data_IF_838138444844
#
_entry.id   IF_838138444844
#
_cell.length_a   1.000
_cell.length_b   1.000
_cell.length_c   1.000
_cell.angle_alpha   90.00
_cell.angle_beta   90.00
_cell.angle_gamma   90.00
#
_symmetry.space_group_name_H-M   'P 1'
#
loop_
_entity.id
_entity.type
_entity.pdbx_description
1 polymer ?
#
# COMPACT_ATOMS: atom_id res chain seq x y z
N UNK A 1 -25.76 -0.90 -2.69
CA UNK A 1 -25.96 -2.04 -4.05
C UNK A 1 -24.63 -2.65 -3.48
N UNK A 2 -24.91 -3.95 -3.28
CA UNK A 2 -23.68 -4.66 -3.23
C UNK A 2 -23.49 -6.57 -3.75
N UNK A 3 -23.78 -6.54 -5.36
CA UNK A 3 -23.67 -7.05 -5.82
C UNK A 3 -22.31 -6.91 -7.04
N UNK A 4 -21.40 -5.70 -6.58
CA UNK A 4 -20.42 -6.08 -7.36
C UNK A 4 -19.06 -7.36 -7.22
N UNK A 5 -18.71 -7.29 -6.10
CA UNK A 5 -17.85 -7.97 -5.51
C UNK A 5 -18.17 -9.63 -5.71
N UNK A 6 -19.56 -10.40 -5.35
CA UNK A 6 -19.67 -11.46 -5.57
C UNK A 6 -19.98 -11.85 -6.76
N UNK A 7 -20.58 -10.66 -8.35
CA UNK A 7 -20.39 -10.78 -9.33
C UNK A 7 -19.15 -10.84 -9.63
N UNK A 8 -17.97 -10.86 -9.95
CA UNK A 8 -16.79 -10.93 -10.51
C UNK A 8 -16.28 -12.50 -10.20
N UNK A 9 -16.79 -13.16 -9.26
CA UNK A 9 -16.66 -14.34 -8.98
C UNK A 9 -17.44 -15.03 -10.00
N UNK A 10 -19.01 -14.98 -10.14
CA UNK A 10 -19.87 -15.58 -10.32
C UNK A 10 -20.59 -14.73 -11.81
N UNK A 11 -19.87 -13.90 -12.51
CA UNK A 11 -20.10 -13.26 -13.80
C UNK A 11 -19.50 -13.64 -14.52
N UNK A 12 -18.14 -14.53 -14.23
CA UNK A 12 -17.11 -15.39 -14.91
C UNK A 12 -18.36 -16.54 -15.81
N UNK A 13 -19.38 -17.15 -15.01
CA UNK A 13 -20.21 -18.02 -15.06
C UNK A 13 -21.61 -18.37 -16.06
N UNK A 14 -22.01 -16.66 -15.68
CA UNK A 14 -23.66 -16.64 -16.31
C UNK A 14 -23.34 -15.62 -17.28
N UNK A 15 -22.78 -14.91 -18.21
CA UNK A 15 -23.15 -14.52 -19.25
C UNK A 15 -23.41 -15.30 -20.09
N UNK A 16 -24.33 -14.90 -21.53
CA UNK A 16 -25.55 -15.31 -22.75
C UNK A 16 -23.83 -15.62 -23.80
N UNK A 17 -24.26 -16.87 -23.91
CA UNK A 17 -22.88 -17.74 -24.77
C UNK A 17 -22.15 -17.41 -26.29
N UNK A 18 -23.31 -15.98 -26.99
CA UNK A 18 -22.73 -16.00 -27.82
C UNK A 18 -22.01 -14.53 -28.06
N UNK A 19 -23.03 -13.62 -27.27
CA UNK A 19 -22.03 -12.23 -27.63
C UNK A 19 -20.71 -12.01 -27.37
N UNK A 20 -20.22 -12.49 -26.12
CA UNK A 20 -18.90 -12.52 -25.63
C UNK A 20 -17.52 -13.26 -25.72
N UNK A 21 -17.60 -14.17 -26.56
CA UNK A 21 -16.23 -14.99 -27.20
C UNK A 21 -14.64 -13.35 -27.14
N UNK A 22 -15.16 -12.79 -28.32
CA UNK A 22 -14.11 -11.66 -28.52
C UNK A 22 -13.70 -11.21 -27.05
N UNK A 23 -14.44 -10.51 -26.48
CA UNK A 23 -13.72 -10.30 -24.68
C UNK A 23 -13.59 -11.22 -23.90
N UNK A 24 -14.26 -12.54 -23.95
CA UNK A 24 -13.35 -13.55 -22.79
C UNK A 24 -11.89 -14.15 -22.97
N UNK A 25 -12.00 -13.96 -24.78
CA UNK A 25 -10.42 -14.75 -25.49
C UNK A 25 -9.56 -13.58 -25.22
N UNK A 26 -9.93 -12.27 -25.19
CA UNK A 26 -9.02 -10.63 -24.65
C UNK A 26 -8.67 -11.50 -23.41
N UNK A 27 -9.51 -11.46 -22.15
CA UNK A 27 -9.56 -11.51 -20.92
C UNK A 27 -8.40 -12.40 -20.40
N UNK A 28 -8.45 -13.69 -20.90
CA UNK A 28 -7.91 -15.28 -20.94
C UNK A 28 -6.61 -14.65 -21.80
N UNK A 29 -6.15 -14.25 -22.58
CA UNK A 29 -4.87 -13.80 -23.15
C UNK A 29 -3.98 -12.71 -22.20
N UNK A 30 -4.81 -11.91 -22.22
CA UNK A 30 -3.94 -10.67 -20.86
C UNK A 30 -3.89 -11.52 -19.83
N UNK A 31 -4.84 -12.18 -19.11
CA UNK A 31 -4.23 -13.02 -17.92
C UNK A 31 -2.75 -13.78 -17.70
N UNK A 32 -2.83 -14.47 -19.01
CA UNK A 32 -1.85 -15.13 -19.38
C UNK A 32 -0.05 -14.19 -19.58
N UNK A 33 -0.41 -12.97 -20.06
CA UNK A 33 0.85 -12.13 -20.42
C UNK A 33 0.96 -11.35 -18.69
N UNK A 34 -0.32 -11.56 -18.00
CA UNK A 34 0.45 -10.79 -16.90
C UNK A 34 1.37 -11.78 -15.74
N UNK A 35 0.55 -12.69 -16.15
CA UNK A 35 1.48 -14.24 -15.41
C UNK A 35 2.76 -14.63 -15.76
N UNK A 36 2.90 -14.35 -16.95
CA UNK A 36 3.97 -14.66 -17.97
C UNK A 36 5.39 -13.35 -17.40
N UNK A 37 4.75 -12.08 -17.54
CA UNK A 37 5.45 -10.51 -16.73
C UNK A 37 5.38 -10.83 -14.93
N UNK A 38 4.69 -11.51 -14.53
CA UNK A 38 4.98 -11.66 -13.02
C UNK A 38 6.23 -12.83 -12.94
N UNK A 39 6.19 -13.95 -13.83
CA UNK A 39 7.26 -15.14 -13.81
C UNK A 39 8.46 -14.04 -14.22
N UNK A 40 8.47 -13.33 -14.99
CA UNK A 40 9.82 -13.09 -15.48
C UNK A 40 10.58 -11.47 -15.04
N UNK A 41 9.10 -11.06 -13.71
CA UNK A 41 9.71 -9.84 -12.72
C UNK A 41 10.99 -10.37 -12.24
N UNK A 42 12.08 -9.84 -11.85
CA UNK A 42 13.01 -9.85 -10.62
C UNK A 42 13.34 -8.97 -9.63
N UNK A 43 12.97 -9.26 -7.91
CA UNK A 43 13.44 -8.52 -7.20
C UNK A 43 14.78 -7.64 -7.24
N UNK A 44 14.84 -6.75 -7.03
CA UNK A 44 16.08 -5.90 -6.50
C UNK A 44 16.96 -6.81 -5.55
N UNK A 45 18.35 -6.99 -5.68
CA UNK A 45 19.49 -7.68 -4.80
C UNK A 45 19.56 -6.62 -4.06
N UNK A 46 20.39 -7.51 -2.44
CA UNK A 46 20.68 -6.67 -1.75
C UNK A 46 22.42 -6.14 -2.60
N UNK A 47 22.42 -4.85 -1.95
CA UNK A 47 23.47 -4.24 -2.56
C UNK A 47 25.07 -4.69 -1.89
N UNK A 48 26.01 -4.68 -2.06
CA UNK A 48 27.38 -5.42 -1.25
C UNK A 48 27.86 -4.12 -0.52
N UNK A 49 27.44 -2.69 -0.83
CA UNK A 49 28.13 -1.73 0.21
C UNK A 49 26.56 -0.65 0.27
N UNK A 50 25.66 -0.77 0.81
CA UNK A 50 24.23 -0.25 0.68
C UNK A 50 24.20 1.35 1.57
N UNK A 51 23.86 2.06 0.49
CA UNK A 51 24.23 3.58 0.84
C UNK A 51 23.11 4.24 2.21
N UNK A 52 21.96 3.12 2.26
CA UNK A 52 21.25 3.23 3.60
C UNK A 52 20.96 2.03 4.33
N UNK A 53 21.06 2.81 5.59
CA UNK A 53 21.13 1.90 6.58
C UNK A 53 20.14 2.05 7.60
N UNK A 54 18.79 1.19 7.77
CA UNK A 54 17.87 0.97 8.51
C UNK A 54 18.11 1.50 10.04
N UNK A 55 18.97 1.60 10.91
CA UNK A 55 19.42 2.10 11.90
C UNK A 55 19.49 3.73 12.12
N UNK A 56 20.27 3.76 10.91
CA UNK A 56 20.69 5.89 10.68
C UNK A 56 19.72 6.41 9.67
N UNK A 57 18.83 5.71 8.79
CA UNK A 57 18.00 6.41 7.78
C UNK A 57 17.00 6.25 7.69
N UNK A 58 15.95 5.06 8.62
CA UNK A 58 14.70 5.18 8.66
C UNK A 58 13.64 5.18 9.87
N UNK A 59 12.78 5.79 9.52
CA UNK A 59 11.80 6.09 10.40
C UNK A 59 10.61 5.50 9.83
N UNK A 60 9.84 4.40 10.59
CA UNK A 60 8.58 4.14 10.29
C UNK A 60 7.30 5.22 11.30
N UNK A 61 6.74 5.38 10.37
CA UNK A 61 5.57 6.32 11.00
C UNK A 61 4.18 5.05 11.11
N UNK A 62 3.72 5.15 11.96
CA UNK A 62 2.40 4.18 12.19
C UNK A 62 1.37 5.49 12.82
N UNK A 63 0.44 5.84 11.76
CA UNK A 63 -1.26 6.20 11.86
C UNK A 63 -1.73 5.32 12.34
N UNK A 64 -2.50 5.48 14.01
CA UNK A 64 -3.09 4.44 14.48
C UNK A 64 -4.38 5.34 15.53
N UNK A 65 -5.16 4.22 15.81
CA UNK A 65 -6.76 4.79 16.45
C UNK A 65 -6.75 3.56 17.68
N UNK A 66 -5.91 2.49 17.77
CA UNK A 66 -6.61 1.66 18.34
C UNK A 66 -5.12 0.69 19.08
N UNK A 67 -4.48 0.27 20.16
CA UNK A 67 -3.71 -0.25 20.67
C UNK A 67 -3.94 -1.51 21.06
N UNK A 68 -4.63 -2.30 20.20
CA UNK A 68 -4.39 -4.09 20.62
C UNK A 68 -3.56 -4.73 20.71
N UNK A 69 -3.75 -5.87 20.99
CA UNK A 69 -2.68 -6.89 21.48
C UNK A 69 -2.33 -7.37 19.50
N UNK A 70 -2.21 -7.18 18.73
CA UNK A 70 -2.13 -7.25 17.06
C UNK A 70 -0.88 -6.38 16.83
N UNK A 71 -1.31 -5.04 17.48
CA UNK A 71 0.31 -4.21 17.23
C UNK A 71 1.48 -4.25 17.94
N UNK A 72 1.27 -4.76 19.27
CA UNK A 72 2.33 -5.34 20.23
C UNK A 72 3.44 -6.14 19.02
N UNK A 73 2.37 -7.24 18.85
CA UNK A 73 3.23 -8.47 17.52
C UNK A 73 3.60 -7.44 16.54
N UNK A 74 3.22 -6.67 16.06
CA UNK A 74 3.20 -6.03 14.68
C UNK A 74 4.73 -4.80 14.97
N UNK A 75 4.86 -4.41 16.18
CA UNK A 75 5.42 -3.20 16.80
C UNK A 75 7.14 -4.04 16.66
N UNK A 76 7.08 -5.21 17.56
CA UNK A 76 8.03 -6.24 17.88
C UNK A 76 8.24 -6.57 16.18
N UNK A 77 8.05 -6.29 15.53
CA UNK A 77 8.14 -7.30 14.20
C UNK A 77 9.00 -6.33 13.40
N UNK A 78 8.45 -5.02 13.62
CA UNK A 78 9.44 -3.80 13.07
C UNK A 78 10.62 -3.61 13.36
N UNK A 79 10.76 -3.78 14.77
CA UNK A 79 11.93 -3.63 15.55
C UNK A 79 12.88 -4.76 15.52
N UNK A 80 12.52 -5.83 14.98
CA UNK A 80 13.08 -6.68 14.39
C UNK A 80 14.24 -6.30 13.15
N UNK A 81 13.55 -4.83 12.35
CA UNK A 81 14.64 -4.88 11.27
C UNK A 81 15.41 -3.44 11.60
N UNK A 82 15.29 -3.32 13.11
CA UNK A 82 16.50 -1.99 13.47
C UNK A 82 16.10 -1.06 13.09
N UNK A 83 15.04 -0.49 12.43
CA UNK A 83 15.03 1.16 12.37
C UNK A 83 15.47 2.28 13.30
N UNK A 84 15.72 3.51 12.84
CA UNK A 84 16.36 4.60 13.45
C UNK A 84 15.20 4.80 14.79
N UNK A 85 14.02 5.20 14.45
CA UNK A 85 12.75 5.10 15.35
C UNK A 85 11.69 4.57 14.91
N UNK A 86 10.61 4.87 15.61
CA UNK A 86 8.97 4.37 15.29
C UNK A 86 8.41 5.86 15.74
N UNK A 87 7.79 6.79 14.97
CA UNK A 87 6.50 7.20 15.35
C UNK A 87 5.39 6.73 15.39
N UNK A 88 4.70 6.51 16.60
CA UNK A 88 3.48 6.46 16.73
C UNK A 88 2.57 7.96 16.55
N UNK A 89 1.46 8.06 15.71
CA UNK A 89 0.78 8.94 15.61
C UNK A 89 -1.05 8.70 15.80
N UNK A 90 -1.23 9.53 16.85
CA UNK A 90 -2.80 8.95 16.95
C UNK A 90 -3.41 10.19 17.70
N UNK A 91 -4.85 9.96 18.38
CA UNK A 91 -5.94 10.93 18.77
C UNK A 91 -5.08 11.07 20.05
N UNK A 92 -5.18 12.56 20.70
CA UNK A 92 -5.19 13.23 22.24
C UNK A 92 -5.37 11.74 23.24
N UNK A 93 -7.50 11.17 23.22
CA UNK A 93 -7.73 10.39 23.94
C UNK A 93 -6.77 8.88 23.86
N UNK A 94 -5.99 8.75 23.19
CA UNK A 94 -5.49 7.19 22.66
C UNK A 94 -3.82 7.31 23.81
N UNK A 95 -3.08 8.42 23.80
CA UNK A 95 -2.30 9.06 23.97
C UNK A 95 -1.45 7.64 25.28
N UNK A 96 -2.16 7.84 26.30
CA UNK A 96 -2.17 7.14 27.63
C UNK A 96 -1.82 5.63 27.47
N UNK A 97 -3.07 4.72 26.49
CA UNK A 97 -2.70 3.51 26.39
C UNK A 97 -1.75 3.07 25.56
N UNK A 98 -1.64 3.76 24.79
CA UNK A 98 -0.13 3.84 23.50
C UNK A 98 0.74 4.21 24.12
N UNK A 99 0.82 5.18 24.71
CA UNK A 99 2.45 5.71 25.32
C UNK A 99 3.00 4.42 26.55
N UNK A 100 1.41 3.31 27.08
CA UNK A 100 2.21 2.44 28.30
C UNK A 100 2.73 1.45 27.19
N UNK A 101 2.08 1.17 26.27
CA UNK A 101 2.23 -0.20 24.96
C UNK A 101 3.41 -0.12 24.39
N UNK A 102 4.06 1.26 23.88
CA UNK A 102 5.18 1.76 23.39
C UNK A 102 6.71 1.13 24.88
N UNK A 103 6.21 1.76 26.07
CA UNK A 103 7.00 1.65 27.06
C UNK A 103 7.28 0.46 26.90
N UNK A 104 6.32 -0.58 26.88
CA UNK A 104 6.60 -2.25 27.10
C UNK A 104 7.32 -2.92 26.34
N UNK A 105 7.12 -2.53 25.07
CA UNK A 105 8.01 -2.80 24.03
C UNK A 105 9.18 -2.63 23.66
N UNK A 106 9.49 -1.06 23.70
CA UNK A 106 11.14 -0.10 23.34
C UNK A 106 10.59 0.97 23.89
N UNK A 107 10.95 2.02 24.92
CA UNK A 107 10.96 3.11 25.20
C UNK A 107 11.65 4.04 24.34
N UNK A 108 12.98 3.54 23.97
CA UNK A 108 13.85 4.19 23.54
C UNK A 108 13.80 4.37 21.87
N UNK A 109 13.16 3.63 21.27
CA UNK A 109 12.81 3.92 20.04
C UNK A 109 11.50 3.95 19.13
N UNK A 110 10.13 4.07 20.19
CA UNK A 110 9.00 4.51 20.32
C UNK A 110 8.50 5.49 20.63
N UNK A 111 8.54 6.57 19.84
CA UNK A 111 7.86 7.88 20.40
C UNK A 111 6.06 7.75 20.29
N UNK A 112 5.34 8.62 20.79
CA UNK A 112 4.13 8.29 20.76
C UNK A 112 4.03 10.23 20.32
N UNK A 113 3.20 10.57 19.10
CA UNK A 113 2.77 11.66 19.00
C UNK A 113 0.98 11.83 18.64
N UNK A 114 0.42 12.92 19.06
CA UNK A 114 -0.96 13.17 18.93
C UNK A 114 -1.43 14.40 18.09
N UNK A 115 -2.50 14.25 17.16
CA UNK A 115 -3.56 14.72 16.58
C UNK A 115 -4.66 15.55 17.15
N UNK A 116 -4.71 16.07 17.08
CA UNK A 116 -6.27 16.81 17.65
C UNK A 116 -7.37 15.53 17.06
N UNK A 117 -7.87 15.13 16.21
CA UNK A 117 -8.80 14.26 16.02
C UNK A 117 -8.21 13.38 14.81
N UNK A 118 -8.69 12.33 14.84
CA UNK A 118 -8.72 11.05 14.23
C UNK A 118 -8.74 10.97 12.69
N UNK A 119 -7.70 11.39 12.10
CA UNK A 119 -7.82 11.61 10.59
C UNK A 119 -6.33 11.11 10.27
N UNK A 120 -6.21 9.39 9.31
CA UNK A 120 -4.83 9.26 8.52
C UNK A 120 -3.93 10.38 7.97
N UNK A 121 -4.61 11.22 7.24
CA UNK A 121 -4.20 11.96 6.24
C UNK A 121 -3.11 12.86 7.24
N UNK A 122 -3.54 13.22 8.25
CA UNK A 122 -3.36 14.18 9.51
C UNK A 122 -1.83 13.61 10.30
N UNK A 123 -2.45 12.72 10.70
CA UNK A 123 -1.74 11.58 11.29
C UNK A 123 -0.23 11.49 10.46
N UNK A 124 -0.72 11.22 9.48
CA UNK A 124 0.90 11.00 8.43
C UNK A 124 1.36 12.54 8.24
N UNK A 125 0.68 13.48 7.93
CA UNK A 125 1.50 14.39 7.96
C UNK A 125 2.29 14.97 8.83
N UNK A 126 1.65 14.39 10.44
CA UNK A 126 2.45 15.35 11.82
C UNK A 126 3.67 14.25 11.78
N UNK A 127 3.63 13.10 11.47
CA UNK A 127 5.31 12.20 11.55
C UNK A 127 5.72 12.53 10.22
N UNK A 128 5.46 12.97 9.19
CA UNK A 128 6.07 13.26 8.68
C UNK A 128 7.26 14.17 8.58
N UNK A 129 6.05 15.57 9.13
CA UNK A 129 7.22 16.69 9.81
C UNK A 129 7.94 16.42 10.95
N UNK A 130 7.81 15.69 12.00
CA UNK A 130 8.77 15.08 12.78
C UNK A 130 9.73 13.96 12.45
N UNK A 131 9.99 13.58 11.56
CA UNK A 131 11.07 12.57 10.80
C UNK A 131 12.18 13.66 10.29
N UNK A 132 13.34 13.04 10.86
CA UNK A 132 14.53 13.60 10.54
C UNK A 132 15.22 12.62 9.67
N UNK A 133 15.15 11.23 9.22
CA UNK A 133 15.85 10.38 8.85
C UNK A 133 15.16 10.68 6.79
N UNK A 134 16.51 10.18 5.88
CA UNK A 134 16.37 10.14 4.68
C UNK A 134 15.02 9.01 4.13
N UNK A 135 14.73 8.11 4.63
CA UNK A 135 13.28 7.53 4.45
C UNK A 135 12.58 7.07 5.59
N UNK A 136 11.42 7.42 4.98
CA UNK A 136 10.05 7.03 5.63
C UNK A 136 9.27 5.99 5.26
N UNK A 137 9.12 5.27 6.54
CA UNK A 137 8.17 4.21 6.21
C UNK A 137 6.44 3.73 6.59
N UNK A 138 5.95 4.01 5.88
CA UNK A 138 4.85 4.26 6.39
C UNK A 138 3.94 2.55 7.00
N UNK A 139 3.47 2.20 7.96
CA UNK A 139 2.84 1.01 8.48
C UNK A 139 1.81 1.24 8.79
N UNK A 140 0.57 -0.14 8.46
CA UNK A 140 -0.33 -0.01 9.27
C UNK A 140 -0.20 -1.06 10.58
N UNK A 141 -0.66 -0.40 11.44
CA UNK A 141 -1.30 -1.29 12.84
C UNK A 141 -1.25 -2.81 13.09
N UNK A 142 -1.30 -3.36 11.68
CA UNK A 142 -1.47 -4.43 11.65
C UNK A 142 -0.82 -5.39 11.07
N UNK A 143 0.12 -4.73 10.86
CA UNK A 143 1.04 -5.12 9.29
C UNK A 143 2.68 -5.92 10.18
N UNK A 144 2.93 -7.02 10.05
CA UNK A 144 3.85 -7.61 10.37
C UNK A 144 4.66 -8.10 9.51
N UNK A 145 6.15 -8.15 9.52
CA UNK A 145 7.19 -7.71 8.76
C UNK A 145 8.23 -9.08 9.10
N UNK A 146 8.35 -9.44 8.22
CA UNK A 146 10.14 -10.70 8.06
C UNK A 146 11.51 -9.45 8.51
N UNK A 147 11.42 -9.92 9.48
CA UNK A 147 13.35 -9.16 10.04
C UNK A 147 14.13 -8.17 8.92
N UNK A 148 14.24 -9.16 7.31
CA UNK A 148 14.77 -8.78 6.51
C UNK A 148 13.88 -8.04 5.27
N UNK A 149 12.77 -7.10 6.10
CA UNK A 149 12.07 -6.05 4.99
C UNK A 149 12.54 -5.08 4.78
N UNK A 150 13.49 -4.45 5.74
CA UNK A 150 14.31 -2.68 5.10
C UNK A 150 14.82 -2.90 4.78
N UNK A 151 15.91 -3.77 4.59
CA UNK A 151 17.38 -4.11 3.98
C UNK A 151 16.78 -4.37 2.58
N UNK A 152 15.40 -4.89 2.27
CA UNK A 152 15.25 -5.26 0.78
C UNK A 152 14.24 -3.85 0.09
N UNK A 153 13.94 -3.65 1.30
CA UNK A 153 13.05 -2.06 0.75
C UNK A 153 13.90 -1.04 -0.01
N UNK A 154 14.96 -0.68 1.31
CA UNK A 154 16.11 -0.02 1.18
C UNK A 154 17.01 -0.32 -0.37
N UNK A 155 17.35 -1.48 -0.78
CA UNK A 155 17.84 -1.58 -1.51
C UNK A 155 17.42 -1.27 -3.21
N UNK A 156 15.87 -0.92 -3.37
CA UNK A 156 15.62 0.25 -4.64
C UNK A 156 15.62 1.57 -4.56
N UNK A 157 16.28 2.40 -3.14
CA UNK A 157 16.26 3.37 -3.19
C UNK A 157 18.18 3.95 -3.38
N UNK A 158 19.02 2.56 -3.54
CA UNK A 158 20.11 2.96 -4.52
C UNK A 158 19.87 3.33 -5.51
N UNK A 159 19.08 2.85 -6.63
CA UNK A 159 18.18 4.22 -7.79
C UNK A 159 17.98 5.53 -6.66
N UNK A 160 18.42 6.79 -7.48
CA UNK A 160 18.03 8.12 -7.32
C UNK A 160 16.87 8.45 -7.50
N UNK A 161 16.09 8.01 -8.83
CA UNK A 161 14.82 8.05 -9.18
C UNK A 161 13.91 7.52 -8.20
N UNK A 162 13.96 6.50 -8.03
CA UNK A 162 13.12 5.44 -7.28
C UNK A 162 12.65 6.74 -6.43
N UNK A 163 11.16 7.19 -5.82
CA UNK A 163 10.53 7.93 -5.21
C UNK A 163 10.09 7.63 -3.86
N UNK A 164 9.61 5.99 -4.27
CA UNK A 164 8.51 4.91 -3.63
C UNK A 164 8.35 3.86 -3.60
N UNK A 165 8.50 2.67 -2.84
CA UNK A 165 8.79 1.55 -2.20
C UNK A 165 7.88 0.63 -2.04
N UNK A 166 6.79 0.01 -2.56
CA UNK A 166 6.15 -0.98 -1.79
C UNK A 166 6.15 -2.42 -2.14
N UNK A 167 5.71 -3.09 -1.02
CA UNK A 167 6.28 -4.95 -1.15
C UNK A 167 5.05 -5.74 -1.25
N UNK A 168 5.21 -7.21 -1.57
CA UNK A 168 4.04 -8.13 -1.51
C UNK A 168 3.75 -8.26 -0.41
N UNK A 169 2.43 -9.05 -0.24
CA UNK A 169 1.39 -8.97 1.06
C UNK A 169 0.68 -10.58 0.93
N UNK A 170 0.83 -11.06 2.07
CA UNK A 170 0.16 -12.23 2.29
C UNK A 170 -1.06 -12.29 3.69
N UNK A 171 -1.87 -12.98 3.77
CA UNK A 171 -2.74 -12.97 4.62
C UNK A 171 -2.24 -13.92 5.85
N UNK A 172 -2.01 -13.23 6.97
CA UNK A 172 -1.97 -14.04 8.07
C UNK A 172 -3.55 -14.37 8.89
N UNK A 173 -3.32 -15.77 9.09
CA UNK A 173 -4.55 -16.38 9.73
C UNK A 173 -4.80 -16.09 11.09
N UNK A 174 -5.93 -15.75 11.64
CA UNK A 174 -5.93 -15.47 13.42
C UNK A 174 -6.58 -16.25 13.88
N UNK A 175 -7.23 -17.91 13.38
CA UNK A 175 -6.65 -18.86 14.13
C UNK A 175 -6.04 -19.82 13.11
N UNK A 176 -6.47 -21.29 13.80
CA UNK A 176 -6.08 -22.31 13.75
C UNK A 176 -5.79 -22.61 12.17
N UNK A 177 -7.25 -22.43 11.32
CA UNK A 177 -7.56 -22.42 10.26
C UNK A 177 -8.49 -20.98 9.61
N UNK A 178 -7.58 -20.39 7.94
CA UNK A 178 -8.75 -19.60 7.90
C UNK A 178 -10.11 -19.56 7.46
N UNK A 179 -10.73 -18.51 7.91
CA UNK A 179 -12.37 -18.61 7.38
C UNK A 179 -12.52 -18.55 5.78
N UNK A 180 -13.75 -18.55 5.45
CA UNK A 180 -13.89 -18.36 3.94
C UNK A 180 -13.17 -16.88 3.73
N UNK A 181 -13.47 -15.72 4.96
CA UNK A 181 -13.56 -14.40 4.30
C UNK A 181 -11.82 -14.11 4.12
N UNK A 182 -10.98 -14.66 5.30
CA UNK A 182 -9.35 -14.90 5.08
C UNK A 182 -9.01 -15.91 3.47
N UNK A 183 -9.65 -16.31 3.19
CA UNK A 183 -9.36 -17.00 2.19
C UNK A 183 -9.79 -16.30 0.40
N UNK A 184 -10.78 -15.87 0.86
CA UNK A 184 -11.45 -14.90 -0.14
C UNK A 184 -10.24 -13.42 -0.74
N UNK A 185 -9.86 -13.02 0.66
CA UNK A 185 -8.54 -11.94 1.77
C UNK A 185 -7.56 -12.97 0.83
N UNK A 186 -6.89 -14.19 1.08
CA UNK A 186 -6.00 -14.19 0.32
C UNK A 186 -5.82 -14.23 -1.46
N UNK A 187 -7.25 -14.84 -1.66
CA UNK A 187 -7.30 -14.95 -3.16
C UNK A 187 -6.86 -13.08 -4.06
N UNK A 188 -7.72 -12.56 -3.26
CA UNK A 188 -7.38 -11.56 -3.61
C UNK A 188 -5.80 -10.35 -3.64
N UNK A 189 -5.27 -10.52 -2.16
CA UNK A 189 -3.25 -10.60 -2.46
C UNK A 189 -2.67 -11.28 -3.64
N UNK A 190 -2.86 -12.41 -3.85
CA UNK A 190 -2.36 -12.89 -4.65
C UNK A 190 -2.32 -12.12 -6.47
N UNK A 191 -3.41 -12.15 -6.47
CA UNK A 191 -3.73 -11.31 -7.88
C UNK A 191 -3.34 -10.09 -7.83
N UNK A 192 -3.63 -9.25 -6.42
CA UNK A 192 -2.56 -8.23 -6.51
C UNK A 192 -1.15 -8.37 -6.79
N UNK A 193 -0.26 -9.12 -6.23
CA UNK A 193 0.47 -9.61 -6.21
C UNK A 193 1.29 -9.99 -7.71
N UNK A 194 0.10 -10.17 -8.26
CA UNK A 194 0.50 -10.78 -9.87
C UNK A 194 0.40 -9.79 -10.38
N UNK A 195 -0.52 -8.70 -10.09
CA UNK A 195 -0.51 -7.83 -11.13
C UNK A 195 0.37 -6.39 -10.70
N UNK A 196 0.98 -6.64 -9.55
CA UNK A 196 2.27 -4.91 -9.66
C UNK A 196 3.35 -5.51 -9.76
N UNK A 197 3.46 -7.38 -9.69
CA UNK A 197 4.93 -7.42 -10.10
C UNK A 197 5.13 -7.07 -11.47
N UNK A 198 4.23 -8.04 -12.62
CA UNK A 198 3.57 -8.08 -13.84
C UNK A 198 3.80 -6.20 -14.26
N UNK A 199 3.09 -5.27 -13.60
CA UNK A 199 3.18 -3.74 -14.01
C UNK A 199 4.43 -3.62 -14.23
N UNK A 200 4.72 -3.55 -12.67
CA UNK A 200 6.81 -3.03 -12.66
C UNK A 200 7.45 -3.92 -13.57
N UNK A 201 7.50 -4.76 -14.11
CA UNK A 201 8.40 -5.77 -14.69
C UNK A 201 8.07 -4.86 -16.19
N UNK A 202 6.81 -4.47 -16.61
CA UNK A 202 6.78 -4.34 -17.98
C UNK A 202 6.61 -2.45 -18.49
N UNK A 203 6.64 -1.97 -17.23
CA UNK A 203 6.20 -0.46 -17.97
C UNK A 203 7.46 0.24 -16.47
N UNK A 204 7.68 -1.08 -15.35
CA UNK A 204 8.26 0.14 -14.09
C UNK A 204 6.69 1.08 -13.37
N UNK A 205 5.68 0.81 -14.00
CA UNK A 205 4.80 1.40 -12.95
C UNK A 205 3.63 0.70 -12.03
N UNK A 206 2.76 1.28 -11.52
CA UNK A 206 2.17 0.08 -10.55
C UNK A 206 0.95 1.35 -10.09
N UNK A 207 -0.35 0.35 -9.87
CA UNK A 207 -1.58 1.31 -9.56
C UNK A 207 -1.78 1.95 -8.32
N UNK A 208 -1.20 1.45 -7.57
CA UNK A 208 -1.13 1.62 -6.43
C UNK A 208 -0.20 0.98 -5.19
N UNK A 209 0.60 1.61 -4.50
CA UNK A 209 1.71 1.66 -3.29
C UNK A 209 0.71 1.36 -2.25
N UNK A 210 1.03 -0.10 -1.49
CA UNK A 210 -0.17 -0.19 -0.67
C UNK A 210 0.25 0.56 0.80
N UNK A 211 -0.89 1.06 1.12
CA UNK A 211 -0.90 2.00 2.07
C UNK A 211 -0.80 0.64 3.82
N UNK A 212 -0.66 -0.47 3.92
CA UNK A 212 0.15 -1.02 4.88
C UNK A 212 1.75 -1.22 5.21
N UNK A 213 2.21 -0.81 3.83
CA UNK A 213 3.26 -0.83 4.12
C UNK A 213 3.87 -0.10 2.92
N UNK A 214 4.59 0.69 2.96
CA UNK A 214 5.61 1.71 2.01
C UNK A 214 6.31 2.12 2.59
N UNK A 215 7.71 2.36 1.71
CA UNK A 215 8.77 3.22 1.68
C UNK A 215 9.23 4.12 0.76
N UNK A 216 9.21 5.80 1.60
CA UNK A 216 9.38 6.95 0.90
C UNK A 216 10.46 8.07 0.75
N UNK A 217 11.27 8.61 0.25
CA UNK A 217 12.33 9.75 0.24
C UNK A 217 11.46 10.44 0.71
N UNK A 218 12.00 11.08 2.25
CA UNK A 218 11.44 12.08 2.95
C UNK A 218 11.81 13.24 2.53
N UNK A 219 12.30 13.87 1.65
CA UNK A 219 12.51 14.99 0.82
C UNK A 219 11.58 15.13 0.09
N UNK A 220 10.74 14.50 -0.87
CA UNK A 220 9.64 14.55 -1.73
C UNK A 220 8.35 14.69 -0.64
N UNK A 221 8.41 13.41 0.57
CA UNK A 221 6.99 13.42 1.33
C UNK A 221 7.22 15.54 2.28
N UNK A 222 8.25 15.97 2.37
CA UNK A 222 8.49 17.29 3.12
C UNK A 222 8.31 18.10 2.38
N UNK A 223 8.22 18.53 1.35
CA UNK A 223 7.34 18.95 -0.11
C UNK A 223 6.53 19.90 0.40
N UNK A 224 6.61 21.39 0.40
CA UNK A 224 5.20 21.89 1.02
C UNK A 224 4.09 21.62 0.54
N UNK A 225 3.93 21.73 -0.52
CA UNK A 225 3.34 21.74 -1.72
C UNK A 225 2.64 20.01 -1.65
N UNK A 226 3.65 19.21 -1.73
CA UNK A 226 2.82 17.48 -0.90
C UNK A 226 1.69 17.64 -0.30
N UNK A 227 2.55 18.55 1.10
CA UNK A 227 1.87 18.70 2.56
C UNK A 227 0.86 18.84 2.24
N UNK A 228 0.35 20.20 1.51
CA UNK A 228 -0.62 20.98 1.51
C UNK A 228 -1.62 20.15 0.28
N UNK A 229 -0.92 19.55 -0.39
CA UNK A 229 -2.65 18.37 -1.83
C UNK A 229 -2.12 17.00 -0.80
N UNK A 230 -1.98 16.49 0.10
CA UNK A 230 -2.07 15.18 0.80
C UNK A 230 -3.16 16.12 1.56
N UNK A 231 -3.31 16.62 2.11
CA UNK A 231 -4.31 17.03 3.52
C UNK A 231 -5.63 17.67 2.79
N UNK A 232 -5.48 18.62 1.61
CA UNK A 232 -6.63 18.92 1.30
C UNK A 232 -7.38 18.31 -0.51
N UNK A 233 -7.31 17.29 -0.11
CA UNK A 233 -7.58 16.17 -1.47
C UNK A 233 -9.26 16.53 -1.62
N UNK A 234 -10.14 16.67 -2.82
CA UNK A 234 -11.00 16.99 -2.41
C UNK A 234 -11.26 16.04 -3.95
N UNK A 235 -12.98 15.12 -3.84
CA UNK A 235 -13.36 14.57 -4.89
C UNK A 235 -14.33 15.75 -5.65
N UNK A 236 -14.20 16.29 -6.69
CA UNK A 236 -15.28 17.26 -7.36
C UNK A 236 -15.27 18.27 -6.62
N UNK A 237 -13.85 19.10 -6.04
CA UNK A 237 -13.81 20.28 -5.36
C UNK A 237 -14.69 20.61 -4.16
N UNK A 238 -15.48 19.14 -3.88
CA UNK A 238 -16.52 19.22 -3.02
C UNK A 238 -16.48 18.68 -1.90
N UNK A 239 -15.88 16.95 -2.09
CA UNK A 239 -15.86 15.85 -0.73
C UNK A 239 -14.41 15.95 -0.26
N UNK A 240 -14.01 16.63 0.82
CA UNK A 240 -12.67 16.26 1.10
C UNK A 240 -12.36 14.43 0.91
N UNK A 241 -11.34 13.91 1.32
CA UNK A 241 -10.71 12.78 0.56
C UNK A 241 -9.95 12.62 2.29
N UNK A 242 -10.38 11.98 3.06
CA UNK A 242 -10.26 11.25 4.42
C UNK A 242 -9.28 9.46 4.56
N UNK A 243 -9.65 9.12 3.04
CA UNK A 243 -9.16 7.75 3.06
C UNK A 243 -8.18 8.07 1.35
N UNK A 244 -7.40 6.47 1.09
CA UNK A 244 -7.17 6.34 -0.23
C UNK A 244 -5.67 7.74 -0.28
N UNK A 245 -4.98 7.65 0.81
CA UNK A 245 -3.65 7.94 1.29
C UNK A 245 -2.49 7.23 0.29
N UNK A 246 -2.24 6.14 -0.04
CA UNK A 246 -1.75 5.08 -0.59
C UNK A 246 -2.06 5.62 -2.12
N UNK A 247 -3.34 5.92 -2.54
CA UNK A 247 -3.53 6.49 -3.79
C UNK A 247 -3.42 7.63 -3.95
N UNK A 248 -2.97 8.81 -3.00
CA UNK A 248 -2.71 9.83 -3.63
C UNK A 248 -1.29 10.03 -3.30
N UNK A 249 -0.30 9.46 -2.67
CA UNK A 249 1.20 8.85 -2.66
C UNK A 249 1.21 8.77 -4.07
N UNK A 250 0.71 7.52 -4.45
CA UNK A 250 0.96 7.00 -5.69
C UNK A 250 1.17 7.77 -7.23
N UNK A 251 0.15 8.78 -7.28
CA UNK A 251 -0.30 9.62 -8.55
C UNK A 251 1.04 11.02 -8.48
N UNK A 252 0.78 11.25 -6.37
CA UNK A 252 1.78 12.26 -7.04
C UNK A 252 3.36 11.72 -7.21
N UNK A 253 3.88 10.38 -6.99
CA UNK A 253 4.68 10.02 -7.22
C UNK A 253 5.01 10.11 -9.14
N UNK A 254 3.64 9.50 -9.69
CA UNK A 254 4.17 9.72 -10.63
C UNK A 254 4.11 10.99 -11.51
N UNK A 255 3.49 12.16 -10.92
CA UNK A 255 2.80 13.08 -11.57
C UNK A 255 4.06 14.06 -11.67
N UNK A 256 4.70 13.99 -10.63
CA UNK A 256 6.57 14.45 -10.08
C UNK A 256 7.74 13.90 -10.42
N UNK A 257 7.34 13.18 -11.46
CA UNK A 257 8.39 12.38 -12.69
C UNK A 257 9.18 11.29 -11.55
N UNK A 258 8.39 10.64 -10.40
CA UNK A 258 9.56 10.07 -9.39
C UNK A 258 8.93 8.44 -9.64
N UNK A 259 9.96 7.24 -10.27
CA UNK A 259 9.48 6.20 -10.32
C UNK A 259 9.24 5.48 -8.54
N UNK A 260 8.70 4.39 -8.95
CA UNK A 260 7.71 3.79 -8.15
C UNK A 260 8.47 2.36 -8.24
N UNK A 261 8.53 1.44 -7.24
CA UNK A 261 8.88 -0.19 -7.48
C UNK A 261 8.29 -0.73 -6.28
N UNK A 262 7.79 -2.64 -6.73
CA UNK A 262 7.17 -2.76 -5.96
C UNK A 262 8.38 -4.17 -5.47
N UNK A 263 8.77 -4.58 -4.05
CA UNK A 263 9.98 -6.08 -3.89
C UNK A 263 8.85 -6.81 -3.49
N UNK A 264 8.99 -7.64 -4.69
CA UNK A 264 7.78 -9.18 -4.26
C UNK A 264 9.28 -10.38 -4.39
N UNK A 265 9.57 -10.26 -2.98
CA UNK A 265 10.26 -11.30 -2.55
C UNK A 265 9.65 -12.04 -1.46
N UNK A 266 10.30 -13.17 -0.93
CA UNK A 266 9.73 -13.75 0.27
C UNK A 266 10.41 -12.91 1.45
N UNK A 267 11.29 -12.36 1.08
CA UNK A 267 12.58 -11.28 2.20
C UNK A 267 11.71 -10.24 3.12
N UNK A 268 10.84 -9.25 1.82
CA UNK A 268 10.28 -8.42 1.97
C UNK A 268 8.38 -8.56 2.18
N UNK A 269 8.27 -9.70 2.04
CA UNK A 269 6.34 -10.01 2.35
C UNK A 269 6.27 -10.11 3.57
N UNK A 270 5.40 -9.07 3.47
CA UNK A 270 4.73 -8.31 5.00
C UNK A 270 3.46 -9.44 4.93
N UNK A 271 3.04 -9.77 6.35
CA UNK A 271 1.62 -10.32 6.43
C UNK A 271 0.87 -9.19 7.23
N UNK A 272 -0.13 -9.41 6.58
CA UNK A 272 -1.63 -8.87 7.86
C UNK A 272 -2.51 -9.60 7.79
N UNK A 273 -3.27 -8.64 9.14
CA UNK A 273 -4.79 -9.38 9.73
C UNK A 273 -5.44 -8.56 8.68
N UNK A 274 -6.51 -9.46 8.52
CA UNK A 274 -8.03 -9.53 7.79
C UNK A 274 -9.26 -9.58 8.39
N UNK A 275 -9.94 -8.85 8.28
CA UNK A 275 -11.45 -9.15 9.32
C UNK A 275 -11.80 -10.59 8.60
N UNK A 276 -12.08 -11.72 9.62
CA UNK A 276 -12.27 -13.01 9.82
C UNK A 276 -13.95 -13.25 9.26
N UNK A 277 -14.90 -12.04 8.99
CA UNK A 277 -16.13 -11.87 9.31
C UNK A 277 -16.67 -11.25 7.59
N UNK A 278 -17.70 -11.05 7.95
CA UNK A 278 -18.92 -9.97 6.74
C UNK A 278 -18.23 -8.85 6.87
N UNK A 279 -17.94 -8.18 7.38
CA UNK A 279 -17.08 -6.41 7.79
C UNK A 279 -15.85 -6.45 6.29
N UNK A 280 -15.00 -7.80 6.09
CA UNK A 280 -14.56 -7.88 5.29
C UNK A 280 -15.29 -7.65 3.94
N UNK A 281 -16.49 -7.34 3.60
CA UNK A 281 -17.01 -6.84 2.38
C UNK A 281 -17.15 -5.22 2.44
N UNK A 282 -17.25 -4.76 3.46
CA UNK A 282 -17.24 -3.64 3.37
C UNK A 282 -16.07 -2.87 3.57
N UNK A 283 -14.55 -3.19 4.02
CA UNK A 283 -13.41 -3.04 3.75
C UNK A 283 -12.77 -3.33 2.25
N UNK A 284 -13.72 -4.42 1.65
CA UNK A 284 -13.57 -4.32 0.43
C UNK A 284 -13.99 -3.53 -0.78
N UNK A 285 -15.45 -2.62 -0.34
CA UNK A 285 -16.36 -1.62 -1.11
C UNK A 285 -15.06 -0.80 -0.81
N UNK A 286 -14.55 -0.22 0.17
CA UNK A 286 -13.82 0.91 0.85
C UNK A 286 -12.64 0.94 0.11
N UNK A 287 -12.10 -0.12 -0.39
CA UNK A 287 -10.96 -0.04 -1.47
C UNK A 287 -11.25 0.02 -3.10
N UNK A 288 -12.50 -0.59 -3.24
CA UNK A 288 -13.04 -0.19 -4.57
C UNK A 288 -13.18 1.34 -4.98
N UNK A 289 -14.03 1.91 -3.83
CA UNK A 289 -14.35 2.77 -3.87
C UNK A 289 -13.03 4.24 -4.41
N UNK A 290 -12.53 3.58 -3.89
CA UNK A 290 -11.02 4.50 -3.50
C UNK A 290 -10.52 4.79 -4.88
N UNK A 291 -10.30 2.83 -5.21
CA UNK A 291 -9.65 2.58 -6.50
C UNK A 291 -10.26 3.54 -7.58
N UNK A 292 -11.43 3.19 -7.84
CA UNK A 292 -12.45 4.16 -8.91
C UNK A 292 -12.48 5.72 -8.61
N UNK A 293 -12.09 6.50 -7.65
CA UNK A 293 -12.05 7.75 -7.54
C UNK A 293 -10.45 8.22 -7.85
N UNK A 294 -9.74 7.40 -7.75
CA UNK A 294 -8.42 7.66 -8.23
C UNK A 294 -7.87 7.43 -9.25
N UNK A 295 -8.39 5.94 -9.85
CA UNK A 295 -8.25 5.79 -11.11
C UNK A 295 -9.34 6.63 -12.33
N UNK A 296 -9.67 7.12 -12.07
CA UNK A 296 -10.28 8.04 -12.85
C UNK A 296 -9.90 9.68 -12.54
N UNK A 297 -9.43 10.18 -11.78
CA UNK A 297 -8.31 11.26 -11.93
C UNK A 297 -7.11 10.99 -12.39
N UNK A 298 -6.72 9.78 -12.13
CA UNK A 298 -5.43 9.96 -13.45
C UNK A 298 -5.40 9.71 -14.40
N UNK A 299 -6.50 8.93 -15.10
CA UNK A 299 -7.13 8.70 -16.04
C UNK A 299 -7.47 9.80 -17.64
N UNK A 300 -8.21 10.84 -17.11
CA UNK A 300 -8.83 11.93 -17.07
C UNK A 300 -8.50 13.21 -16.58
N UNK A 301 -7.71 13.63 -15.88
CA UNK A 301 -7.64 14.35 -15.38
C UNK A 301 -5.99 14.92 -15.02
N UNK A 302 -5.48 14.35 -14.27
CA UNK A 302 -4.14 14.39 -14.23
C UNK A 302 -3.10 13.70 -15.71
N UNK A 303 -3.80 12.68 -16.15
CA UNK A 303 -3.15 12.01 -17.61
C UNK A 303 -1.93 11.42 -17.46
N UNK A 304 -0.82 11.70 -16.56
CA UNK A 304 0.86 11.29 -16.99
C UNK A 304 0.91 9.96 -16.95
N UNK A 305 -0.27 9.64 -16.48
CA UNK A 305 -0.32 7.92 -16.35
C UNK A 305 0.26 7.18 -17.81
N UNK A 306 -0.65 8.54 -18.57
CA UNK A 306 -0.56 7.41 -20.29
C UNK A 306 0.40 7.65 -20.78
N UNK A 307 1.63 8.80 -20.55
CA UNK A 307 2.81 8.27 -21.17
C UNK A 307 3.78 8.33 -20.51
N UNK A 308 3.79 7.93 -19.14
CA UNK A 308 4.58 7.60 -18.07
C UNK A 308 4.79 5.84 -17.88
N UNK A 309 3.36 5.42 -17.75
CA UNK A 309 3.21 4.48 -17.46
C UNK A 309 2.10 3.56 -18.51
N UNK A 310 2.00 3.57 -20.08
CA UNK A 310 1.07 3.19 -20.41
C UNK A 310 0.23 1.34 -20.32
N UNK A 311 0.95 0.98 -19.86
CA UNK A 311 0.08 -0.51 -19.67
C UNK A 311 -0.09 -0.47 -18.30
N UNK A 312 -0.30 0.82 -17.25
CA UNK A 312 -0.86 0.83 -15.92
C UNK A 312 -2.01 1.21 -16.07
N UNK A 313 -1.66 2.53 -16.97
CA UNK A 313 -2.69 3.05 -17.64
C UNK A 313 -3.96 2.13 -18.31
N UNK A 314 -3.81 1.33 -18.74
CA UNK A 314 -4.54 0.13 -19.48
C UNK A 314 -5.03 -0.61 -18.20
N UNK A 315 -4.45 -0.97 -17.42
CA UNK A 315 -5.19 -1.57 -16.30
C UNK A 315 -6.17 -1.30 -15.33
N UNK A 316 -5.76 0.12 -15.79
CA UNK A 316 -6.83 1.09 -14.87
C UNK A 316 -8.14 1.09 -15.55
N UNK A 317 -7.98 0.98 -17.15
CA UNK A 317 -9.28 1.15 -17.97
C UNK A 317 -10.06 -0.08 -17.73
N UNK A 318 -8.66 -1.14 -18.19
CA UNK A 318 -9.93 -2.56 -17.75
C UNK A 318 -10.22 -3.08 -16.29
N UNK A 319 -10.22 -2.37 -15.24
CA UNK A 319 -10.56 -2.69 -13.81
C UNK A 319 -12.06 -1.81 -14.10
N UNK A 320 -11.83 -0.38 -14.52
CA UNK A 320 -12.97 0.36 -14.53
C UNK A 320 -14.20 -0.21 -15.50
N UNK A 321 -13.97 -0.69 -16.40
CA UNK A 321 -15.08 -1.54 -17.27
C UNK A 321 -15.48 -3.15 -16.90
N UNK A 322 -14.32 -3.55 -15.90
CA UNK A 322 -14.62 -4.52 -15.26
C UNK A 322 -15.79 -5.12 -13.57
N UNK A 323 -15.46 -3.71 -13.45
CA UNK A 323 -16.40 -3.31 -12.47
C UNK A 323 -17.91 -3.45 -12.23
N UNK A 324 -18.01 -2.83 -13.96
CA UNK A 324 -19.36 -2.41 -14.03
C UNK A 324 -20.35 -4.04 -14.39
#
# INVERSE_FOLDING_TARGET
MPFGVIGFVLKGFVAPRKANRPLRFYRYLWYLIRIAASFAYRPIPLPENPTYIASEDVTIIVPTIDAGEEFKEAAHSWLAGKPKEILIITEEKMLGPLQELANAVDPERIRVLTVPYANKRLQMSHGIKNTTTDIIVFADDDAIWPPTLLPYVLACFEDQKVGGVGTSQRVKAVGDRMTVWEVLAAFRLTIRNIEISSSTHIDGGLPCLSGRTAAYRTVILKDPEFLHGFTHDYWLDKYQLNSGDDKFLTRWMVSHGWSTYVQCCKEAELLSTMKPNWRFLKQVLRWTRNTWRSDMRSLFMERDIWTIHPYVAYTMVDFLICSI
#
